data_IF_279157062991
#
_entry.id   IF_279157062991
#
_cell.length_a   1.000
_cell.length_b   1.000
_cell.length_c   1.000
_cell.angle_alpha   90.00
_cell.angle_beta   90.00
_cell.angle_gamma   90.00
#
_symmetry.space_group_name_H-M   'P 1'
#
loop_
_entity.id
_entity.type
_entity.pdbx_description
1 polymer ?
#
# COMPACT_ATOMS: atom_id res chain seq x y z
N UNK A 1 -16.65 -13.19 7.55
CA UNK A 1 -15.68 -12.76 8.33
C UNK A 1 -14.81 -12.17 8.04
N UNK A 2 -13.70 -12.49 8.00
CA UNK A 2 -12.42 -12.27 7.77
C UNK A 2 -12.11 -11.04 7.11
N UNK A 3 -12.40 -11.02 5.69
CA UNK A 3 -12.49 -9.93 5.51
C UNK A 3 -13.61 -8.28 5.95
N UNK A 4 -14.50 -8.43 6.28
CA UNK A 4 -15.31 -7.29 7.38
C UNK A 4 -14.33 -7.04 8.58
N UNK A 5 -13.90 -7.68 9.07
CA UNK A 5 -12.95 -7.76 10.35
C UNK A 5 -11.46 -6.83 9.49
N UNK A 6 -11.01 -7.53 8.52
CA UNK A 6 -9.74 -6.55 7.98
C UNK A 6 -10.33 -5.12 7.46
N UNK A 7 -11.70 -5.22 6.73
CA UNK A 7 -11.79 -3.66 6.57
C UNK A 7 -12.32 -2.66 7.42
N UNK A 8 -12.87 -3.30 9.09
CA UNK A 8 -13.25 -2.98 10.17
C UNK A 8 -11.96 -2.30 10.50
N UNK A 9 -10.65 -3.09 11.02
CA UNK A 9 -9.55 -2.65 11.44
C UNK A 9 -8.70 -1.50 10.21
N UNK A 10 -8.72 -1.62 9.08
CA UNK A 10 -8.09 -0.70 8.23
C UNK A 10 -8.84 0.78 7.93
N UNK A 11 -10.61 0.60 8.25
CA UNK A 11 -11.10 1.58 9.04
C UNK A 11 -10.99 2.57 10.26
N UNK A 12 -10.81 1.88 11.06
CA UNK A 12 -10.51 2.40 12.54
C UNK A 12 -8.86 2.73 12.75
N UNK A 13 -7.81 2.12 12.02
CA UNK A 13 -7.09 2.77 11.65
C UNK A 13 -6.35 3.81 11.23
N UNK A 14 -7.38 4.33 10.15
CA UNK A 14 -7.18 5.70 9.23
C UNK A 14 -8.00 7.03 9.89
N UNK A 15 -9.39 6.31 10.61
CA UNK A 15 -10.33 6.78 11.53
C UNK A 15 -9.58 7.55 12.45
N UNK A 16 -8.47 6.38 13.62
CA UNK A 16 -7.68 6.85 14.39
C UNK A 16 -6.38 7.78 13.83
N UNK A 17 -5.78 7.65 13.11
CA UNK A 17 -4.89 8.07 13.04
C UNK A 17 -4.65 9.81 12.11
N UNK A 18 -5.90 9.83 11.59
CA UNK A 18 -6.49 11.53 11.01
C UNK A 18 -6.82 12.22 12.58
N UNK A 19 -7.80 11.51 13.69
CA UNK A 19 -8.38 11.97 14.52
C UNK A 19 -7.06 12.64 15.46
N UNK A 20 -5.88 11.41 15.69
CA UNK A 20 -4.79 12.08 16.76
C UNK A 20 -3.96 12.95 16.18
N UNK A 21 -3.88 12.98 14.30
CA UNK A 21 -3.28 14.07 14.29
C UNK A 21 -3.81 15.59 13.87
N UNK A 22 -5.06 15.74 14.62
CA UNK A 22 -5.91 16.44 14.10
C UNK A 22 -6.36 17.03 12.40
N UNK A 23 -6.47 16.36 11.89
CA UNK A 23 -6.57 16.32 10.18
C UNK A 23 -5.57 16.83 9.78
N UNK A 24 -3.95 16.63 10.07
CA UNK A 24 -2.75 16.93 9.62
C UNK A 24 -3.24 16.16 7.77
N UNK A 25 -3.17 17.80 6.90
CA UNK A 25 -2.85 17.22 5.52
C UNK A 25 -2.01 16.26 5.12
N UNK A 26 -1.25 16.33 5.57
CA UNK A 26 -0.16 15.01 4.98
C UNK A 26 -1.21 13.76 5.12
N UNK A 27 -0.95 13.66 6.63
CA UNK A 27 -1.85 12.24 6.99
C UNK A 27 -3.09 11.93 5.74
N UNK A 28 -3.87 13.29 5.99
CA UNK A 28 -5.50 13.06 4.83
C UNK A 28 -4.80 12.35 3.84
N UNK A 29 -4.19 12.99 3.39
CA UNK A 29 -3.70 13.00 1.21
C UNK A 29 -3.01 11.30 1.32
N UNK A 30 -2.33 11.26 2.12
CA UNK A 30 -1.73 9.78 2.31
C UNK A 30 -2.36 8.74 2.52
N UNK A 31 -3.56 8.79 3.37
CA UNK A 31 -4.86 7.74 3.25
C UNK A 31 -5.49 7.80 2.43
N UNK A 32 -5.80 8.54 1.81
CA UNK A 32 -6.98 8.86 1.08
C UNK A 32 -5.87 8.12 0.00
N UNK A 33 -4.89 8.48 -0.76
CA UNK A 33 -4.13 7.83 -1.94
C UNK A 33 -3.92 6.16 -1.23
N UNK A 34 -3.13 5.32 -0.45
CA UNK A 34 -3.34 4.25 0.23
C UNK A 34 -4.79 3.92 -0.12
N UNK A 35 -5.99 4.34 0.25
CA UNK A 35 -7.27 3.60 -0.04
C UNK A 35 -7.61 3.61 -1.25
N UNK A 36 -7.21 4.61 -2.16
CA UNK A 36 -7.20 4.36 -3.68
C UNK A 36 -6.34 3.40 -4.50
N UNK A 37 -5.50 3.16 -4.19
CA UNK A 37 -4.23 2.71 -4.55
C UNK A 37 -4.60 1.23 -4.35
N UNK A 38 -4.93 0.70 -2.50
CA UNK A 38 -5.98 -0.71 -2.62
C UNK A 38 -6.84 -1.37 -3.22
N UNK A 39 -8.06 0.02 -3.29
CA UNK A 39 -9.21 -0.75 -3.94
C UNK A 39 -8.87 -0.65 -5.75
N UNK A 40 -8.14 0.65 -6.10
CA UNK A 40 -7.89 0.39 -7.59
C UNK A 40 -6.63 -1.00 -8.06
N UNK A 41 -5.84 -1.57 -6.99
CA UNK A 41 -5.41 -2.46 -7.03
C UNK A 41 -6.17 -3.78 -7.84
N UNK A 42 -7.16 -4.05 -7.49
CA UNK A 42 -7.58 -4.93 -8.35
C UNK A 42 -9.50 -5.00 -8.86
N UNK A 43 -9.69 -3.94 -7.89
CA UNK A 43 -10.93 -3.55 -8.69
C UNK A 43 -10.84 -2.38 -9.48
N UNK A 44 -12.13 -1.60 -10.20
CA UNK A 44 -12.31 -0.55 -11.17
C UNK A 44 -12.23 -0.71 -12.50
N UNK A 45 -12.61 0.02 -13.35
CA UNK A 45 -12.63 -0.53 -14.93
C UNK A 45 -10.67 -0.98 -15.46
N UNK A 46 -9.77 -0.42 -14.43
CA UNK A 46 -8.31 -1.04 -15.34
C UNK A 46 -7.44 -1.30 -14.05
N UNK A 47 -7.39 -2.66 -13.56
CA UNK A 47 -7.03 -2.78 -12.18
C UNK A 47 -5.55 -2.85 -12.67
N UNK A 48 -4.83 -2.42 -11.56
CA UNK A 48 -3.73 -1.84 -11.47
C UNK A 48 -2.30 -2.91 -11.61
N UNK A 49 -3.16 -4.26 -11.13
CA UNK A 49 -2.75 -5.14 -11.10
C UNK A 49 -2.51 -5.96 -12.52
N UNK A 50 -3.31 -5.80 -13.28
CA UNK A 50 -3.80 -6.48 -14.62
C UNK A 50 -2.78 -5.18 -15.68
N UNK A 51 -2.78 -4.46 -15.42
CA UNK A 51 -1.73 -3.46 -16.13
C UNK A 51 -0.18 -3.25 -15.94
N UNK A 52 0.10 -4.29 -15.47
CA UNK A 52 1.62 -4.68 -15.11
C UNK A 52 2.17 -3.70 -14.09
N UNK A 53 1.24 -2.87 -13.47
CA UNK A 53 1.10 -1.74 -12.36
C UNK A 53 1.84 -2.24 -10.67
N UNK A 54 1.02 -4.01 -10.90
CA UNK A 54 0.83 -4.62 -9.24
C UNK A 54 2.42 -4.27 -8.61
N UNK A 55 3.60 -4.83 -9.26
CA UNK A 55 4.83 -4.84 -8.23
C UNK A 55 5.17 -3.28 -7.58
N UNK A 56 4.86 -2.37 -8.81
CA UNK A 56 5.32 -1.06 -8.48
C UNK A 56 3.97 -0.21 -7.27
N UNK A 57 2.66 -1.03 -7.14
CA UNK A 57 2.35 -0.33 -6.27
C UNK A 57 2.60 -1.43 -4.85
N UNK A 58 2.44 -2.34 -4.97
CA UNK A 58 3.33 -3.16 -4.11
C UNK A 58 4.04 -2.54 -3.17
N UNK A 59 5.41 -2.19 -4.14
CA UNK A 59 6.79 -1.44 -3.41
C UNK A 59 6.48 -0.46 -2.79
N UNK A 60 6.02 0.71 -3.28
CA UNK A 60 5.59 1.51 -2.82
C UNK A 60 4.66 1.73 -1.82
N UNK A 61 3.85 0.95 -1.34
CA UNK A 61 2.49 0.63 -0.39
C UNK A 61 3.05 -0.24 0.66
N UNK A 62 4.29 -1.47 0.98
CA UNK A 62 4.55 -2.11 1.51
C UNK A 62 5.85 -1.59 1.77
N UNK A 63 6.59 -0.91 1.23
CA UNK A 63 7.39 -0.12 1.31
C UNK A 63 7.46 1.02 1.86
N UNK A 64 8.55 2.46 1.18
CA UNK A 64 8.29 3.59 1.33
C UNK A 64 7.13 4.15 2.31
N UNK A 65 6.00 3.96 1.24
CA UNK A 65 4.39 4.45 1.81
C UNK A 65 4.32 4.07 3.31
N UNK A 66 3.96 3.15 3.60
CA UNK A 66 3.84 2.45 5.13
C UNK A 66 5.03 3.16 6.05
N UNK A 67 6.04 3.12 5.75
CA UNK A 67 6.77 3.93 6.70
C UNK A 67 6.62 5.02 6.34
N UNK A 68 6.62 6.17 5.64
CA UNK A 68 6.23 7.84 5.44
C UNK A 68 4.63 7.87 6.08
N UNK A 69 4.06 6.93 5.57
CA UNK A 69 2.22 7.37 6.57
C UNK A 69 2.74 7.11 8.14
N UNK A 70 3.32 5.85 8.84
CA UNK A 70 3.94 6.18 10.22
C UNK A 70 4.40 6.89 10.43
N UNK A 71 5.54 7.44 10.09
CA UNK A 71 6.24 8.43 10.26
C UNK A 71 5.12 9.89 10.87
N UNK A 72 4.83 9.96 9.22
CA UNK A 72 3.93 11.03 9.70
C UNK A 72 2.63 11.04 10.75
N UNK A 73 2.10 9.89 11.43
CA UNK A 73 1.29 9.98 12.19
C UNK A 73 1.89 9.90 13.31
N UNK A 74 3.08 9.41 13.70
CA UNK A 74 3.70 8.55 15.02
C UNK A 74 4.50 10.28 15.45
N UNK A 75 5.31 10.52 14.50
CA UNK A 75 6.15 11.70 15.01
C UNK A 75 6.47 13.08 14.31
N UNK A 76 5.30 13.24 13.20
CA UNK A 76 4.92 14.38 12.40
C UNK A 76 5.50 14.92 11.59
N UNK A 77 6.71 14.19 10.83
CA UNK A 77 7.11 13.92 9.88
C UNK A 77 7.57 13.07 8.66
N UNK A 78 8.00 13.13 7.52
CA UNK A 78 8.40 11.89 6.95
C UNK A 78 9.70 11.78 6.47
N UNK A 79 10.95 11.36 7.13
CA UNK A 79 12.48 11.83 6.72
C UNK A 79 12.46 10.67 5.84
N UNK A 80 13.28 10.95 4.34
CA UNK A 80 13.41 10.43 3.59
C UNK A 80 14.28 9.28 3.87
N UNK A 81 15.53 9.46 4.92
CA UNK A 81 16.06 8.19 5.29
C UNK A 81 15.98 7.21 5.47
N UNK A 82 14.63 7.08 6.32
CA UNK A 82 13.63 5.84 7.06
C UNK A 82 13.35 5.25 5.94
N UNK A 83 12.50 6.27 4.64
CA UNK A 83 11.80 5.63 3.22
C UNK A 83 13.11 4.58 2.69
N UNK A 84 13.85 5.45 2.35
CA UNK A 84 15.55 4.44 1.43
C UNK A 84 15.85 3.48 2.56
N UNK A 85 15.87 3.07 4.14
CA UNK A 85 16.01 1.80 4.26
C UNK A 85 15.08 1.06 4.07
N UNK A 86 13.87 0.81 3.77
CA UNK A 86 12.75 0.28 3.02
C UNK A 86 13.05 -1.07 1.55
N UNK A 87 13.98 0.04 0.87
CA UNK A 87 14.31 -0.40 -0.61
C UNK A 87 14.46 -1.63 -0.22
N UNK A 88 15.60 -2.05 0.26
CA UNK A 88 16.27 -3.43 0.31
C UNK A 88 15.17 -4.54 0.51
N UNK A 89 14.40 -4.34 1.58
CA UNK A 89 13.36 -5.51 2.22
C UNK A 89 12.19 -5.21 1.50
N UNK A 90 11.89 -4.16 0.55
CA UNK A 90 10.48 -3.94 -0.28
C UNK A 90 10.77 -4.85 -1.18
N UNK A 91 11.92 -4.85 -2.09
CA UNK A 91 12.42 -5.27 -2.86
C UNK A 91 12.71 -6.94 -2.97
N UNK A 92 12.87 -7.77 -1.78
CA UNK A 92 12.52 -9.08 -1.69
C UNK A 92 11.70 -9.78 -1.81
N UNK A 93 10.23 -8.48 -1.02
CA UNK A 93 8.73 -8.41 -0.99
C UNK A 93 8.29 -8.68 -2.81
N UNK A 94 8.81 -7.38 -3.29
CA UNK A 94 7.98 -7.61 -5.13
C UNK A 94 8.85 -9.07 -5.65
N UNK A 95 10.65 -9.38 -5.21
CA UNK A 95 11.20 -10.38 -6.29
C UNK A 95 10.06 -11.81 -5.34
N UNK A 96 9.66 -11.90 -4.69
CA UNK A 96 8.20 -13.04 -4.05
C UNK A 96 6.75 -13.08 -4.94
N UNK A 97 6.50 -11.64 -4.93
CA UNK A 97 5.42 -11.10 -5.87
C UNK A 97 5.84 -11.34 -7.10
N UNK A 98 6.60 -11.58 -7.90
CA UNK A 98 7.24 -11.68 -9.22
C UNK A 98 7.29 -12.85 -9.85
N UNK A 99 8.14 -13.91 -8.92
CA UNK A 99 8.22 -15.06 -8.77
C UNK A 99 6.69 -15.88 -9.12
N UNK A 100 5.63 -15.55 -8.17
CA UNK A 100 4.64 -15.34 -8.71
C UNK A 100 3.65 -15.41 -9.62
N UNK A 101 3.55 -14.12 -10.13
CA UNK A 101 3.68 -13.82 -11.23
C UNK A 101 4.24 -14.40 -12.53
N UNK A 102 5.13 -14.66 -12.27
CA UNK A 102 5.92 -15.64 -13.68
C UNK A 102 5.26 -16.94 -13.50
N UNK A 103 4.90 -17.52 -12.48
CA UNK A 103 4.68 -19.11 -12.04
C UNK A 103 3.49 -19.29 -13.23
N UNK A 104 2.28 -17.83 -12.43
CA UNK A 104 1.30 -18.09 -12.88
C UNK A 104 0.57 -17.43 -14.41
N UNK A 105 1.48 -17.16 -15.21
CA UNK A 105 1.10 -16.41 -16.49
C UNK A 105 0.49 -17.04 -17.61
N UNK A 106 0.48 -18.33 -17.82
CA UNK A 106 -0.19 -19.20 -18.52
C UNK A 106 -1.22 -18.91 -17.77
N UNK A 107 -1.69 -19.38 -16.61
CA UNK A 107 -3.04 -19.74 -16.26
C UNK A 107 -3.51 -18.22 -16.78
N UNK A 108 -3.30 -17.03 -16.28
CA UNK A 108 -3.55 -15.54 -15.88
C UNK A 108 -3.95 -15.26 -17.29
N UNK A 109 -3.05 -15.67 -18.57
CA UNK A 109 -3.09 -15.38 -19.43
C UNK A 109 -4.52 -15.75 -20.53
N UNK A 110 -4.51 -16.88 -19.76
CA UNK A 110 -6.17 -17.74 -20.61
C UNK A 110 -7.67 -17.47 -19.77
N UNK A 111 -7.91 -16.11 -18.66
CA UNK A 111 -8.92 -15.59 -17.91
C UNK A 111 -9.36 -14.24 -18.98
#
# INVERSE_FOLDING_TARGET
>A
VLAAVSLLWWLCYFAWSVVATEFHPIVLSMAALGTFLALGYTAGPAPLKYLGLGDAVVFICFGPGVVAYSCAVLVGRVPWEAMAFTVPVTLLVVATLHANNYRDIEVDSRA
#
